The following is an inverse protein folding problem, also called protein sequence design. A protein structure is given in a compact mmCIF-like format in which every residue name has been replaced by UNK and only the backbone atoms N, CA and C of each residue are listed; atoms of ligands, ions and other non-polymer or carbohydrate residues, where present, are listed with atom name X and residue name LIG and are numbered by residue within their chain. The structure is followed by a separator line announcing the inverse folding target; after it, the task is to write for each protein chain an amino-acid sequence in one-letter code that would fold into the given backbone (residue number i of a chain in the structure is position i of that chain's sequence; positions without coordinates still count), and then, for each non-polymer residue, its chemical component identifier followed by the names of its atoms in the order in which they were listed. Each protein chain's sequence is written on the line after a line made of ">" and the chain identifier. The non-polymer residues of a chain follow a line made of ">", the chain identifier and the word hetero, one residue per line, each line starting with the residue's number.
data_IF_797959734621
#
_entry.id   IF_797959734621
#
_cell.length_a   1.000
_cell.length_b   1.000
_cell.length_c   1.000
_cell.angle_alpha   90.00
_cell.angle_beta   90.00
_cell.angle_gamma   90.00
#
_symmetry.space_group_name_H-M   'P 1'
#
loop_
_entity.id
_entity.type
_entity.pdbx_description
1 polymer ?
#
# COMPACT_ATOMS: atom_id res chain seq x y z
N UNK A 1 47.14 25.50 -1.50
CA UNK A 1 45.93 25.64 -0.76
C UNK A 1 45.81 24.42 -1.77
N UNK A 2 45.07 23.52 -1.48
CA UNK A 2 44.85 22.88 -2.28
C UNK A 2 42.85 22.83 -2.55
N UNK A 3 42.20 22.93 -3.03
CA UNK A 3 40.81 22.54 -3.63
C UNK A 3 40.10 21.39 -3.24
N UNK A 4 39.22 21.61 -2.36
CA UNK A 4 38.57 20.07 -1.91
C UNK A 4 38.44 19.35 -3.06
N UNK A 5 39.00 18.05 -3.02
CA UNK A 5 39.18 17.13 -4.54
C UNK A 5 37.21 16.83 -4.83
N UNK A 6 37.39 16.31 -6.09
CA UNK A 6 36.23 16.29 -6.85
C UNK A 6 35.15 14.81 -5.58
N UNK A 7 36.27 14.00 -5.06
CA UNK A 7 35.94 13.28 -4.70
C UNK A 7 35.48 13.45 -2.72
N UNK A 8 36.06 14.47 -2.29
CA UNK A 8 35.46 15.14 -1.49
C UNK A 8 34.11 15.36 -1.56
N UNK A 9 33.85 16.46 -2.36
CA UNK A 9 32.54 17.04 -2.62
C UNK A 9 31.36 15.52 -2.57
N UNK A 10 31.64 15.22 -3.88
CA UNK A 10 30.83 13.68 -3.61
C UNK A 10 30.40 12.74 -2.27
N UNK A 11 31.59 12.43 -1.43
CA UNK A 11 31.51 12.49 -0.46
C UNK A 11 30.14 13.53 0.52
N UNK A 12 30.80 14.51 0.81
CA UNK A 12 29.91 15.03 1.34
C UNK A 12 28.52 15.16 1.01
N UNK A 13 28.47 14.98 -0.57
CA UNK A 13 26.72 15.22 -0.87
C UNK A 13 26.02 13.52 -0.83
N UNK A 14 27.05 12.52 -0.52
CA UNK A 14 26.78 11.24 -0.18
C UNK A 14 25.89 11.17 1.10
N UNK A 15 27.30 11.61 2.18
CA UNK A 15 26.50 11.67 3.51
C UNK A 15 25.24 13.14 4.18
N UNK A 16 25.39 13.59 3.12
CA UNK A 16 24.37 14.50 3.54
C UNK A 16 23.19 13.80 2.94
N UNK A 17 23.27 12.94 2.33
CA UNK A 17 21.92 12.08 1.52
C UNK A 17 21.46 11.27 2.54
N UNK A 18 22.37 10.69 2.55
CA UNK A 18 22.60 9.39 3.98
C UNK A 18 21.33 9.74 5.18
N UNK A 19 22.39 11.24 5.72
CA UNK A 19 21.27 11.85 6.71
C UNK A 19 20.02 11.87 6.27
N UNK A 20 19.58 12.37 5.12
CA UNK A 20 18.33 12.78 4.67
C UNK A 20 17.66 11.36 4.64
N UNK A 21 17.86 10.58 4.36
CA UNK A 21 17.59 9.02 4.20
C UNK A 21 17.06 8.41 5.57
N UNK A 22 18.15 9.04 6.69
CA UNK A 22 17.88 8.34 7.73
C UNK A 22 16.71 9.02 8.69
N UNK A 23 16.57 10.42 8.53
CA UNK A 23 15.72 11.01 9.34
C UNK A 23 14.18 10.95 8.58
N UNK A 24 14.33 10.53 7.29
CA UNK A 24 12.95 10.46 6.31
C UNK A 24 12.38 8.49 7.05
N UNK A 25 13.22 7.98 7.12
CA UNK A 25 13.38 6.66 8.02
C UNK A 25 12.54 6.77 9.32
N UNK A 26 13.14 7.68 9.99
CA UNK A 26 12.76 7.63 11.54
C UNK A 26 11.43 8.51 11.60
N UNK A 27 10.75 9.47 10.81
CA UNK A 27 9.59 9.65 10.60
C UNK A 27 8.21 8.51 10.50
N UNK A 28 8.98 7.63 9.60
CA UNK A 28 7.84 6.46 9.28
C UNK A 28 7.85 5.32 9.84
N UNK A 29 8.73 5.43 11.68
CA UNK A 29 9.29 4.23 12.63
C UNK A 29 7.57 4.47 13.27
N UNK A 30 7.36 3.60 13.50
CA UNK A 30 6.07 3.16 13.97
C UNK A 30 6.42 2.65 15.43
N UNK A 31 5.12 2.75 16.45
CA UNK A 31 5.87 1.97 17.49
C UNK A 31 5.59 0.41 17.21
N UNK A 32 6.15 -0.51 17.89
CA UNK A 32 6.19 -2.17 17.62
C UNK A 32 4.95 -2.59 17.96
N UNK A 33 4.03 -3.80 16.93
CA UNK A 33 2.98 -4.30 17.16
C UNK A 33 3.34 -5.88 17.96
N UNK A 34 2.69 -6.09 18.39
CA UNK A 34 2.79 -7.56 18.94
C UNK A 34 2.18 -8.41 18.67
N UNK A 35 2.95 -9.63 17.71
CA UNK A 35 2.59 -10.91 17.53
C UNK A 35 1.69 -11.49 18.07
N UNK A 36 0.24 -11.09 17.12
CA UNK A 36 -1.01 -12.15 17.21
C UNK A 36 -0.67 -13.23 18.26
N UNK A 37 -0.26 -14.08 17.42
CA UNK A 37 0.25 -15.53 17.44
C UNK A 37 1.56 -15.97 18.39
N UNK A 38 2.53 -15.41 19.09
CA UNK A 38 3.07 -15.52 19.72
C UNK A 38 3.72 -14.33 20.85
N UNK A 39 2.67 -13.19 20.83
CA UNK A 39 3.11 -11.92 21.83
C UNK A 39 4.14 -11.43 22.17
N UNK A 40 5.33 -11.53 20.66
CA UNK A 40 6.78 -11.25 20.67
C UNK A 40 6.28 -9.90 20.23
N UNK A 41 7.14 -8.84 20.25
CA UNK A 41 7.52 -7.43 19.21
C UNK A 41 7.83 -8.16 17.63
N UNK A 42 6.48 -7.37 16.66
CA UNK A 42 7.37 -7.96 15.21
C UNK A 42 8.02 -6.55 15.16
N UNK A 43 8.44 -6.61 14.15
CA UNK A 43 9.52 -5.72 12.92
C UNK A 43 8.65 -5.27 11.80
N UNK A 44 9.10 -3.99 11.57
CA UNK A 44 8.28 -2.80 11.02
C UNK A 44 9.16 -2.94 9.43
N UNK A 45 8.34 -3.39 8.01
CA UNK A 45 9.05 -3.42 7.40
C UNK A 45 7.97 -2.87 6.02
N UNK A 46 8.06 -2.65 4.70
CA UNK A 46 7.31 -2.63 3.64
C UNK A 46 7.93 -3.97 2.71
N UNK A 47 6.19 -3.81 2.11
CA UNK A 47 5.55 -4.46 1.01
C UNK A 47 5.46 -3.50 -0.60
N UNK A 48 6.84 -3.95 -1.29
CA UNK A 48 6.82 -3.30 -2.49
C UNK A 48 6.72 -3.83 -3.83
N UNK A 49 6.09 -3.17 -4.69
CA UNK A 49 6.43 -4.06 -5.91
C UNK A 49 6.74 -3.10 -7.06
N UNK A 50 7.56 -3.25 -8.44
CA UNK A 50 7.48 -2.02 -9.30
C UNK A 50 6.64 -2.37 -10.31
N UNK A 51 5.66 -3.13 -10.11
CA UNK A 51 4.23 -3.13 -10.36
C UNK A 51 3.27 -3.23 -10.28
N UNK A 52 3.05 -2.71 -8.58
CA UNK A 52 2.57 -2.61 -7.21
C UNK A 52 1.69 -4.66 -6.55
N UNK A 53 1.33 -4.32 -5.68
CA UNK A 53 1.28 -5.33 -5.10
C UNK A 53 -0.35 -5.64 -4.89
N UNK A 54 -0.56 -6.34 -5.36
CA UNK A 54 -2.00 -6.86 -5.38
C UNK A 54 -2.77 -8.01 -4.31
N UNK A 55 -3.89 -8.21 -3.89
CA UNK A 55 -4.20 -9.25 -3.45
C UNK A 55 -5.39 -9.72 -4.10
N UNK A 56 -5.52 -11.04 -4.62
CA UNK A 56 -6.63 -11.47 -5.60
C UNK A 56 -7.32 -12.61 -4.58
N UNK A 57 -8.38 -12.62 -4.87
CA UNK A 57 -9.48 -13.52 -4.23
C UNK A 57 -9.82 -14.73 -4.85
N UNK A 58 -8.94 -16.43 -3.82
CA UNK A 58 -9.18 -17.46 -4.76
C UNK A 58 -7.51 -17.66 -5.14
N UNK A 59 -7.59 -18.51 -6.59
CA UNK A 59 -6.70 -19.02 -7.05
C UNK A 59 -5.89 -17.85 -8.42
N UNK A 60 -5.10 -17.84 -8.20
CA UNK A 60 -4.04 -17.19 -8.86
C UNK A 60 -4.06 -17.93 -10.52
N UNK A 61 -4.64 -17.35 -11.34
CA UNK A 61 -5.00 -17.80 -12.34
C UNK A 61 -3.70 -17.08 -13.75
N UNK A 62 -3.38 -17.80 -15.08
CA UNK A 62 -2.56 -17.53 -15.88
C UNK A 62 -2.65 -15.76 -16.19
N UNK A 63 -4.05 -15.51 -16.44
CA UNK A 63 -4.25 -14.68 -17.05
C UNK A 63 -4.70 -12.83 -16.10
N UNK A 64 -4.17 -13.44 -14.48
CA UNK A 64 -4.30 -12.47 -13.24
C UNK A 64 -2.17 -12.45 -13.38
N UNK A 65 -1.81 -13.49 -13.51
CA UNK A 65 -0.29 -13.37 -13.25
C UNK A 65 0.25 -12.79 -14.44
N UNK A 66 0.03 -13.32 -15.72
CA UNK A 66 0.89 -12.14 -16.59
C UNK A 66 0.25 -10.91 -17.23
N UNK A 67 -0.95 -10.43 -16.77
CA UNK A 67 -1.52 -9.42 -17.62
C UNK A 67 -1.91 -8.16 -15.81
N UNK A 68 -1.83 -9.01 -14.66
CA UNK A 68 -2.30 -7.97 -13.52
C UNK A 68 -3.66 -7.32 -13.68
N UNK A 69 -4.59 -8.20 -14.20
CA UNK A 69 -5.73 -7.30 -14.44
C UNK A 69 -6.91 -7.41 -13.30
N UNK A 70 -7.10 -6.30 -12.73
CA UNK A 70 -7.32 -6.14 -11.51
C UNK A 70 -8.79 -6.76 -11.67
N UNK A 71 -10.30 -7.21 -10.66
CA UNK A 71 -11.25 -7.20 -11.08
C UNK A 71 -11.19 -6.75 -9.57
N UNK A 72 -13.09 -6.78 -9.53
CA UNK A 72 -13.87 -5.69 -8.60
C UNK A 72 -13.45 -6.10 -6.68
N UNK A 73 -13.43 -7.47 -6.60
CA UNK A 73 -12.65 -8.08 -5.21
C UNK A 73 -11.45 -8.02 -5.24
N UNK A 74 -10.40 -7.31 -6.26
CA UNK A 74 -9.39 -6.67 -6.06
C UNK A 74 -8.85 -6.01 -5.47
N UNK A 75 -7.91 -6.72 -4.11
CA UNK A 75 -6.82 -5.13 -2.99
C UNK A 75 -5.61 -4.47 -3.62
N UNK A 76 -6.06 -3.86 -3.86
CA UNK A 76 -4.47 -3.02 -4.31
C UNK A 76 -3.86 -2.78 -2.63
N UNK A 77 -2.77 -3.47 -2.49
CA UNK A 77 -2.02 -3.07 -0.66
C UNK A 77 -0.87 -2.04 -1.21
N UNK A 78 -0.17 -1.97 -2.01
CA UNK A 78 0.84 -0.91 -1.90
C UNK A 78 0.17 0.88 -2.47
N UNK A 79 -0.72 1.10 -0.79
CA UNK A 79 -1.26 2.10 -1.34
C UNK A 79 -0.39 3.55 -0.69
N UNK A 80 0.77 3.42 0.05
CA UNK A 80 0.96 4.44 0.83
C UNK A 80 1.95 4.69 -0.06
N UNK A 81 2.68 6.34 0.30
CA UNK A 81 3.93 7.09 -0.24
C UNK A 81 3.26 7.86 -1.22
N UNK A 82 4.21 8.63 -1.69
CA UNK A 82 3.65 9.89 -3.10
C UNK A 82 3.04 9.33 -4.25
N UNK A 83 3.20 8.04 -4.53
CA UNK A 83 3.42 7.35 -5.49
C UNK A 83 2.06 6.30 -5.56
N UNK A 84 1.83 5.71 -4.28
CA UNK A 84 1.65 4.38 -3.81
C UNK A 84 2.09 3.28 -4.25
N UNK A 85 3.29 3.58 -3.75
CA UNK A 85 4.73 2.32 -3.79
C UNK A 85 4.80 1.60 -3.04
N UNK A 86 4.27 1.36 -1.66
CA UNK A 86 4.80 0.80 -0.86
C UNK A 86 3.26 0.28 0.66
N UNK A 87 3.21 -0.46 1.32
CA UNK A 87 2.50 -0.62 2.74
C UNK A 87 3.17 -1.29 3.60
N UNK A 88 3.28 -0.39 5.16
CA UNK A 88 3.78 -0.38 5.80
C UNK A 88 3.59 -2.45 6.27
N UNK A 89 4.27 -2.95 6.31
CA UNK A 89 4.01 -4.80 6.90
C UNK A 89 4.92 -4.80 8.32
N UNK A 90 4.42 -5.60 9.03
CA UNK A 90 4.89 -6.21 10.40
C UNK A 90 5.26 -7.96 10.33
N UNK A 91 6.56 -7.72 10.61
CA UNK A 91 7.15 -9.62 10.08
C UNK A 91 7.43 -10.09 11.39
N UNK A 92 7.38 -10.94 11.85
CA UNK A 92 7.78 -11.87 13.26
C UNK A 92 8.78 -13.01 12.99
N UNK A 93 9.45 -12.52 13.28
CA UNK A 93 10.73 -13.80 12.87
C UNK A 93 10.58 -15.32 13.48
N UNK A 94 10.01 -14.97 14.83
CA UNK A 94 10.08 -16.10 15.38
C UNK A 94 8.85 -17.17 14.86
N UNK A 95 7.38 -16.68 14.36
CA UNK A 95 6.37 -17.54 13.70
C UNK A 95 7.28 -17.28 12.11
N UNK A 96 8.08 -16.72 11.44
CA UNK A 96 8.10 -16.26 10.57
C UNK A 96 6.82 -16.17 9.32
N UNK A 97 6.13 -15.20 9.91
CA UNK A 97 4.94 -14.35 9.62
C UNK A 97 4.62 -13.25 9.68
N UNK A 98 4.03 -12.91 8.45
CA UNK A 98 4.20 -10.93 8.23
C UNK A 98 2.21 -10.92 8.44
N UNK A 99 2.23 -9.49 8.79
CA UNK A 99 0.44 -9.23 9.50
C UNK A 99 1.13 -7.83 8.17
N UNK A 100 -0.35 -7.76 7.27
CA UNK A 100 -0.66 -6.33 6.92
C UNK A 100 -1.91 -5.99 7.63
N UNK A 101 -1.96 -4.64 7.87
CA UNK A 101 -3.00 -3.75 8.16
C UNK A 101 -4.11 -3.17 6.72
N UNK A 102 -5.52 -3.71 6.73
CA UNK A 102 -6.06 -3.72 5.35
C UNK A 102 -6.95 -2.76 5.86
N UNK A 103 -7.37 -2.25 6.98
CA UNK A 103 -8.41 -1.43 7.54
C UNK A 103 -8.62 0.08 6.20
N UNK A 104 -7.45 0.45 5.69
CA UNK A 104 -7.50 1.34 4.74
C UNK A 104 -7.46 0.94 3.67
N UNK A 105 -7.39 0.23 3.50
CA UNK A 105 -7.52 -0.81 1.50
C UNK A 105 -9.13 -0.65 1.45
N UNK A 106 -8.77 -0.57 -0.21
CA UNK A 106 -10.32 -0.24 -0.83
C UNK A 106 -10.16 -1.63 -1.70
N UNK A 107 -11.40 -2.56 -2.15
CA UNK A 107 -11.27 -3.22 -3.23
C UNK A 107 -11.20 -2.14 -4.36
N UNK A 108 -11.61 -2.64 -5.66
CA UNK A 108 -11.85 -2.13 -6.98
C UNK A 108 -12.98 -1.11 -6.83
N UNK A 109 -14.29 -2.39 -6.55
CA UNK A 109 -15.27 -2.05 -6.51
C UNK A 109 -15.27 -0.51 -5.67
N UNK A 110 -15.13 -0.78 -4.65
CA UNK A 110 -15.20 0.20 -3.58
C UNK A 110 -14.49 1.65 -3.91
N UNK A 111 -13.09 1.31 -4.59
CA UNK A 111 -12.49 2.36 -5.33
C UNK A 111 -13.09 3.36 -6.49
N UNK A 112 -13.88 2.53 -7.21
CA UNK A 112 -14.72 3.38 -8.30
C UNK A 112 -16.03 3.83 -7.89
N UNK A 113 -16.34 3.23 -6.99
CA UNK A 113 -18.21 3.61 -6.23
C UNK A 113 -17.44 5.25 -5.15
N UNK A 114 -16.32 5.09 -4.91
CA UNK A 114 -15.95 6.22 -4.03
C UNK A 114 -15.34 7.57 -5.10
N UNK A 115 -14.96 7.47 -6.34
CA UNK A 115 -14.29 8.01 -7.53
C UNK A 115 -15.87 8.93 -8.59
N UNK A 116 -16.72 7.81 -8.31
CA UNK A 116 -17.79 8.39 -9.43
C UNK A 116 -19.31 8.16 -8.43
N UNK A 117 -19.75 8.77 -7.83
CA UNK A 117 -20.69 8.27 -6.77
C UNK A 117 -21.89 8.66 -8.05
N UNK A 118 -22.41 8.00 -8.88
CA UNK A 118 -23.26 8.01 -9.97
C UNK A 118 -24.49 7.34 -9.50
N UNK A 119 -24.00 5.95 -8.69
CA UNK A 119 -25.04 4.97 -7.97
C UNK A 119 -25.92 5.34 -7.32
N UNK A 120 -26.25 5.98 -6.55
CA UNK A 120 -26.69 6.58 -5.92
C UNK A 120 -28.27 7.34 -6.47
N UNK A 121 -27.70 8.10 -7.30
CA UNK A 121 -28.80 8.90 -7.73
C UNK A 121 -30.00 7.80 -8.98
N UNK A 122 -29.12 6.97 -9.50
CA UNK A 122 -29.82 6.00 -10.43
C UNK A 122 -31.10 5.44 -9.60
N UNK A 123 -30.38 4.66 -8.22
CA UNK A 123 -31.00 3.79 -7.18
C UNK A 123 -32.60 4.70 -6.71
N UNK A 124 -32.52 5.81 -6.90
CA UNK A 124 -33.53 6.92 -6.53
C UNK A 124 -34.48 7.26 -7.47
N UNK A 125 -33.83 6.94 -8.61
CA UNK A 125 -34.96 7.30 -9.77
C UNK A 125 -35.82 5.89 -10.05
N UNK A 126 -35.15 4.78 -10.39
CA UNK A 126 -36.02 3.55 -10.15
C UNK A 126 -37.10 3.13 -8.68
N UNK A 127 -36.75 3.67 -7.90
CA UNK A 127 -38.15 3.46 -7.18
C UNK A 127 -39.71 4.24 -7.16
N UNK A 128 -38.63 5.66 -7.77
CA UNK A 128 -39.80 6.50 -8.00
C UNK A 128 -40.55 6.27 -9.00
N UNK A 129 -40.57 5.10 -10.45
CA UNK A 129 -40.70 4.28 -11.40
C UNK A 129 -41.61 3.65 -10.65
N UNK A 130 -41.14 2.73 -9.69
CA UNK A 130 -41.91 1.91 -8.86
C UNK A 130 -43.38 1.97 -8.39
N UNK A 131 -43.18 3.20 -7.90
CA UNK A 131 -44.34 3.78 -7.38
C UNK A 131 -45.30 4.02 -8.34
N UNK A 132 -44.90 4.86 -9.25
CA UNK A 132 -46.39 5.63 -10.58
C UNK A 132 -46.57 4.30 -11.33
N UNK A 133 -46.31 2.89 -11.33
CA UNK A 133 -46.43 1.62 -12.12
C UNK A 133 -47.39 1.19 -11.55
N UNK A 134 -48.19 1.50 -10.34
CA UNK A 134 -49.55 1.13 -9.76
C UNK A 134 -50.55 1.54 -10.12
#
# INVERSE_FOLDING_TARGET
>A
EKDPGLMDTIREEWDAMQKERQEKRKKLELPPEKCPWCGKDMEQGFLMGSRGVFWYRGTPNIKTSLFGAPNEDTIRVDTEGFLNTYHTAWYCSTCKKMTVDAADLQTEAERNQAAFPVGAEETASQSDEAKEGE
#
